data_IF_014413297135
#
_entry.id   IF_014413297135
#
_cell.length_a   1.000
_cell.length_b   1.000
_cell.length_c   1.000
_cell.angle_alpha   90.00
_cell.angle_beta   90.00
_cell.angle_gamma   90.00
#
_symmetry.space_group_name_H-M   'P 1'
#
loop_
_entity.id
_entity.type
_entity.pdbx_description
1 polymer ?
#
# COMPACT_ATOMS: atom_id res chain seq x y z
N UNK A 1 13.68 20.19 34.31
CA UNK A 1 13.50 19.15 33.13
C UNK A 1 13.23 19.56 32.07
N UNK A 2 14.03 19.96 30.97
CA UNK A 2 12.91 20.19 29.72
C UNK A 2 12.54 19.10 29.01
N UNK A 3 11.13 19.36 28.99
CA UNK A 3 10.80 18.08 27.97
C UNK A 3 11.19 18.50 26.90
N UNK A 4 12.35 17.17 26.69
CA UNK A 4 12.62 16.79 25.23
C UNK A 4 11.34 16.34 24.27
N UNK A 5 10.74 17.18 23.53
CA UNK A 5 9.78 17.14 22.50
C UNK A 5 9.98 15.83 21.80
N UNK A 6 9.61 15.32 21.21
CA UNK A 6 9.86 14.26 19.78
C UNK A 6 10.10 15.08 18.94
N UNK A 7 11.04 14.26 18.24
CA UNK A 7 11.13 14.92 16.61
C UNK A 7 10.16 13.96 15.70
N UNK A 8 10.45 14.72 14.49
CA UNK A 8 9.33 14.02 13.57
C UNK A 8 10.13 12.38 13.38
N UNK A 9 11.47 12.46 13.20
CA UNK A 9 12.34 11.53 13.21
C UNK A 9 12.00 10.02 14.13
N UNK A 10 12.11 10.86 15.24
CA UNK A 10 11.32 9.70 16.56
C UNK A 10 9.94 8.95 15.89
N UNK A 11 9.24 9.97 15.91
CA UNK A 11 8.26 9.30 15.17
C UNK A 11 7.68 8.32 14.00
N UNK A 12 8.99 8.53 13.37
CA UNK A 12 8.89 7.92 11.91
C UNK A 12 9.50 6.41 12.48
N UNK A 13 10.85 6.75 13.26
CA UNK A 13 11.80 5.42 13.79
C UNK A 13 11.12 4.70 14.16
N UNK A 14 10.06 4.97 15.12
CA UNK A 14 8.74 4.38 15.82
C UNK A 14 7.90 3.85 14.99
N UNK A 15 7.40 4.09 14.39
CA UNK A 15 6.41 3.52 12.94
C UNK A 15 7.16 2.49 12.20
N UNK A 16 8.67 2.92 11.71
CA UNK A 16 9.17 2.07 11.00
C UNK A 16 9.76 0.64 11.88
N UNK A 17 10.09 1.33 13.17
CA UNK A 17 10.75 -0.05 14.21
C UNK A 17 9.33 -1.07 14.72
N UNK A 18 7.98 -0.75 14.35
CA UNK A 18 7.03 -1.00 14.70
C UNK A 18 6.61 -2.23 13.26
N UNK A 19 6.34 -1.48 12.38
CA UNK A 19 6.54 -1.90 10.90
C UNK A 19 7.35 -3.21 10.50
N UNK A 20 9.31 -3.20 11.10
CA UNK A 20 9.62 -4.30 11.09
C UNK A 20 9.93 -5.42 12.04
N UNK A 21 9.46 -5.05 13.27
CA UNK A 21 8.90 -6.09 13.97
C UNK A 21 8.07 -6.79 14.14
N UNK A 22 7.12 -6.91 12.81
CA UNK A 22 6.01 -7.53 12.36
C UNK A 22 5.21 -8.37 13.18
N UNK A 23 4.20 -7.13 13.54
CA UNK A 23 3.12 -8.16 14.36
C UNK A 23 2.03 -9.04 13.25
N UNK A 24 1.96 -10.21 13.67
CA UNK A 24 0.89 -11.44 13.54
C UNK A 24 -0.45 -10.81 13.09
N UNK A 25 -1.16 -9.77 13.88
CA UNK A 25 -2.03 -9.22 14.13
C UNK A 25 -2.43 -7.75 14.00
N UNK A 26 -2.85 -7.34 12.58
CA UNK A 26 -3.50 -5.85 12.64
C UNK A 26 -3.34 -5.05 13.47
N UNK A 27 -4.90 -5.70 14.42
CA UNK A 27 -5.26 -4.92 15.74
C UNK A 27 -4.42 -4.58 16.82
N UNK A 28 -3.57 -5.35 17.35
CA UNK A 28 -2.69 -5.64 18.40
C UNK A 28 -1.69 -5.13 17.95
N UNK A 29 -1.10 -4.69 16.13
CA UNK A 29 0.03 -3.85 16.08
C UNK A 29 -0.41 -3.18 15.91
N UNK A 30 -1.97 -2.18 15.96
CA UNK A 30 -2.27 -0.83 15.87
C UNK A 30 -2.20 -0.61 17.28
N UNK A 31 -3.17 -1.37 17.94
CA UNK A 31 -2.91 -0.93 19.78
C UNK A 31 -1.67 -0.57 20.51
N UNK A 32 -0.79 -1.61 19.79
CA UNK A 32 0.83 -1.09 20.35
C UNK A 32 1.14 0.01 19.75
N UNK A 33 0.99 0.60 18.34
CA UNK A 33 1.32 1.78 17.65
C UNK A 33 0.57 2.88 18.61
N UNK A 34 -0.39 3.28 18.91
CA UNK A 34 -0.95 3.77 19.51
C UNK A 34 -0.65 4.20 21.14
N UNK A 35 -0.53 2.68 21.29
CA UNK A 35 -0.06 3.20 22.84
C UNK A 35 1.30 3.84 23.03
N UNK A 36 2.35 3.54 21.68
CA UNK A 36 3.32 4.05 22.18
C UNK A 36 3.35 5.55 21.53
N UNK A 37 2.54 5.68 20.77
CA UNK A 37 2.25 7.36 20.21
C UNK A 37 1.43 7.77 20.99
N UNK A 38 0.88 7.70 22.11
CA UNK A 38 -0.15 7.60 23.36
C UNK A 38 0.84 8.47 24.60
N UNK A 39 2.25 7.38 24.68
CA UNK A 39 3.27 7.70 25.07
C UNK A 39 4.26 9.10 25.20
N UNK A 40 4.15 9.82 23.87
CA UNK A 40 4.52 11.30 22.92
C UNK A 40 3.30 12.15 23.65
N UNK A 41 4.10 12.78 24.74
CA UNK A 41 3.50 13.79 25.54
C UNK A 41 2.35 14.91 24.39
N UNK A 42 2.66 15.22 23.00
CA UNK A 42 2.36 15.55 21.93
C UNK A 42 1.23 15.30 21.25
N UNK A 43 0.12 14.31 21.65
CA UNK A 43 -1.04 13.42 20.91
C UNK A 43 -2.03 14.28 21.20
N UNK A 44 -1.89 15.32 22.05
CA UNK A 44 -3.76 16.19 21.78
C UNK A 44 -3.57 16.95 20.25
N UNK A 45 -2.31 17.34 19.71
CA UNK A 45 -2.15 17.42 18.60
C UNK A 45 -1.83 17.00 17.52
N UNK A 46 -1.50 15.09 17.53
CA UNK A 46 -1.11 14.73 16.56
C UNK A 46 -2.18 14.75 15.28
N UNK A 47 -3.17 14.92 15.46
CA UNK A 47 -4.37 15.59 13.84
C UNK A 47 -3.73 16.61 13.16
N UNK A 48 -3.60 17.03 13.88
CA UNK A 48 -2.93 18.78 12.94
C UNK A 48 -1.82 18.49 12.52
N UNK A 49 -1.10 17.50 13.53
CA UNK A 49 0.71 17.41 13.01
C UNK A 49 0.56 16.37 11.54
N UNK A 50 -0.64 15.44 11.93
CA UNK A 50 -0.40 14.34 10.56
C UNK A 50 -1.59 15.14 9.12
N UNK A 51 -2.09 16.30 9.36
CA UNK A 51 -2.80 16.61 8.37
C UNK A 51 -2.36 18.04 7.68
N UNK A 52 -1.31 18.34 8.33
CA UNK A 52 -0.02 19.84 7.75
C UNK A 52 0.90 18.58 6.89
N UNK A 53 1.69 17.21 8.07
CA UNK A 53 2.41 16.52 6.97
C UNK A 53 1.66 16.10 5.72
N UNK A 54 0.74 15.94 5.94
CA UNK A 54 0.03 15.48 4.50
C UNK A 54 -0.57 16.37 3.41
N UNK A 55 -0.89 17.43 4.06
CA UNK A 55 -0.96 18.67 2.97
C UNK A 55 0.86 19.29 2.33
N UNK A 56 1.71 18.63 3.01
CA UNK A 56 2.88 19.37 2.34
C UNK A 56 3.44 17.95 0.85
N UNK A 57 2.30 16.98 0.74
CA UNK A 57 2.67 15.93 0.15
C UNK A 57 1.86 16.06 -1.25
N UNK A 58 2.95 15.74 -2.12
CA UNK A 58 2.08 15.14 -3.90
C UNK A 58 2.17 13.95 -3.27
N UNK A 59 1.07 13.05 -3.50
CA UNK A 59 0.52 11.54 -3.29
C UNK A 59 0.27 11.44 -5.06
N UNK A 60 0.82 10.42 -5.63
CA UNK A 60 -0.11 9.97 -6.67
C UNK A 60 -0.27 8.55 -6.71
N UNK A 61 -1.43 7.94 -7.55
CA UNK A 61 -1.88 6.62 -7.11
C UNK A 61 -1.89 5.90 -8.89
N UNK A 62 -1.35 4.90 -9.28
CA UNK A 62 -1.84 3.90 -9.86
C UNK A 62 -1.98 2.86 -9.69
N UNK A 63 -3.81 2.29 -10.28
CA UNK A 63 -4.15 1.15 -10.27
C UNK A 63 -3.08 0.08 -11.27
N UNK A 64 -2.73 -0.79 -10.98
CA UNK A 64 -2.33 -2.30 -12.03
C UNK A 64 -2.77 -1.84 -13.10
N UNK A 65 -2.04 -2.06 -13.98
CA UNK A 65 -2.30 -2.30 -15.66
C UNK A 65 -3.35 -3.46 -16.03
N UNK A 66 -4.31 -4.07 -16.67
CA UNK A 66 -4.93 -5.34 -16.82
C UNK A 66 -4.30 -6.60 -16.40
N UNK A 67 -4.75 -7.56 -15.93
CA UNK A 67 -4.18 -8.75 -15.48
C UNK A 67 -5.27 -9.90 -15.94
N UNK A 68 -4.46 -10.95 -15.97
CA UNK A 68 -5.67 -11.94 -16.63
C UNK A 68 -6.53 -12.04 -15.56
N UNK A 69 -6.60 -11.85 -14.37
CA UNK A 69 -8.33 -12.08 -13.88
C UNK A 69 -9.22 -11.37 -13.86
N UNK A 70 -8.57 -9.63 -14.32
CA UNK A 70 -9.64 -8.93 -15.28
C UNK A 70 -10.62 -9.43 -16.23
N UNK A 71 -9.64 -9.96 -16.91
CA UNK A 71 -10.16 -10.55 -18.26
C UNK A 71 -11.12 -11.63 -17.99
N UNK A 72 -10.51 -12.63 -16.82
CA UNK A 72 -11.42 -13.81 -16.53
C UNK A 72 -12.54 -13.38 -16.01
N UNK A 73 -12.36 -12.78 -14.79
CA UNK A 73 -13.66 -12.28 -14.17
C UNK A 73 -14.87 -11.61 -15.03
N UNK A 74 -14.64 -10.53 -16.21
CA UNK A 74 -15.20 -10.39 -17.14
C UNK A 74 -16.22 -11.02 -18.04
N UNK A 75 -15.39 -12.19 -17.89
CA UNK A 75 -15.68 -13.10 -18.84
C UNK A 75 -16.57 -14.24 -18.41
N UNK A 76 -16.42 -14.56 -17.24
CA UNK A 76 -17.49 -15.94 -16.56
C UNK A 76 -18.07 -15.29 -15.43
N UNK A 77 -18.97 -15.90 -15.38
CA UNK A 77 -20.17 -15.21 -14.28
C UNK A 77 -19.79 -15.93 -12.74
N UNK A 78 -20.19 -14.93 -11.77
CA UNK A 78 -19.39 -15.26 -10.68
C UNK A 78 -19.40 -16.46 -10.00
N UNK A 79 -20.39 -17.64 -10.24
CA UNK A 79 -20.84 -18.38 -10.07
C UNK A 79 -19.32 -19.87 -10.70
N UNK A 80 -19.04 -19.48 -11.67
CA UNK A 80 -17.88 -20.02 -12.41
C UNK A 80 -16.67 -19.49 -11.76
N UNK A 81 -16.43 -19.54 -10.39
CA UNK A 81 -15.00 -18.56 -10.09
C UNK A 81 -14.37 -19.26 -10.41
N UNK A 82 -14.11 -20.85 -10.25
CA UNK A 82 -12.94 -21.79 -10.19
C UNK A 82 -11.95 -21.24 -11.80
N UNK A 83 -12.83 -20.70 -12.95
CA UNK A 83 -12.53 -20.69 -13.83
C UNK A 83 -11.66 -18.95 -14.19
N UNK A 84 -11.82 -18.21 -13.08
CA UNK A 84 -11.04 -16.97 -12.80
C UNK A 84 -10.22 -16.64 -11.95
N UNK A 85 -10.77 -17.62 -11.14
CA UNK A 85 -9.83 -17.90 -9.69
C UNK A 85 -8.69 -18.02 -9.68
N UNK A 86 -7.12 -17.56 -10.20
CA UNK A 86 -5.94 -17.77 -10.41
C UNK A 86 -4.83 -16.87 -9.50
N UNK A 87 -4.26 -18.09 -9.01
CA UNK A 87 -2.98 -17.25 -8.23
C UNK A 87 -2.02 -16.23 -8.66
N UNK A 88 -2.08 -15.21 -8.11
CA UNK A 88 -1.08 -13.79 -8.59
C UNK A 88 -1.22 -13.48 -10.27
N UNK A 89 -2.12 -13.12 -10.58
CA UNK A 89 -2.05 -13.37 -12.36
C UNK A 89 -1.13 -12.05 -12.33
N UNK A 90 -0.49 -12.23 -13.83
CA UNK A 90 0.19 -11.66 -14.46
C UNK A 90 -0.56 -10.70 -15.10
N UNK A 91 0.29 -9.46 -15.65
CA UNK A 91 -0.05 -8.42 -17.09
C UNK A 91 -0.95 -9.59 -18.27
N UNK A 92 -2.06 -8.92 -18.84
CA UNK A 92 -2.42 -9.53 -20.18
C UNK A 92 -1.56 -8.11 -21.24
N UNK A 93 -1.22 -8.47 -22.23
CA UNK A 93 -0.73 -8.31 -23.50
C UNK A 93 -1.52 -6.60 -23.91
N UNK A 94 -2.76 -6.26 -23.51
CA UNK A 94 -3.22 -5.49 -22.93
C UNK A 94 -3.19 -4.24 -22.04
N UNK A 95 -2.30 -5.16 -20.88
CA UNK A 95 -2.35 -4.14 -19.79
C UNK A 95 -0.68 -3.57 -20.06
N UNK A 96 -0.32 -4.78 -20.56
CA UNK A 96 1.06 -3.97 -21.20
C UNK A 96 0.95 -2.65 -21.84
N UNK A 97 0.38 -2.64 -23.02
CA UNK A 97 -0.02 -1.38 -23.82
C UNK A 97 -0.52 -0.46 -23.04
N UNK A 98 -1.41 -0.95 -21.68
CA UNK A 98 -1.84 0.57 -20.88
C UNK A 98 -1.14 1.12 -20.33
N UNK A 99 0.00 0.48 -19.92
CA UNK A 99 1.40 1.04 -18.91
C UNK A 99 1.74 2.30 -19.88
N UNK A 100 1.80 2.15 -20.96
CA UNK A 100 2.28 3.35 -21.96
C UNK A 100 1.72 4.31 -21.73
N UNK A 101 0.64 4.53 -21.87
CA UNK A 101 -0.56 5.56 -21.28
C UNK A 101 -0.15 6.19 -19.83
N UNK A 102 0.05 5.33 -19.30
CA UNK A 102 0.40 5.55 -17.57
C UNK A 102 2.13 6.58 -18.00
N UNK A 103 2.29 6.04 -18.47
CA UNK A 103 3.90 6.57 -18.39
C UNK A 103 3.78 7.53 -19.01
N UNK A 104 3.01 8.18 -20.03
CA UNK A 104 2.96 9.52 -20.88
C UNK A 104 2.24 10.61 -19.87
N UNK A 105 0.73 9.73 -19.12
CA UNK A 105 0.66 10.90 -17.82
C UNK A 105 1.91 10.99 -17.21
N UNK A 106 2.45 10.40 -16.23
CA UNK A 106 3.29 10.72 -15.21
C UNK A 106 4.39 12.04 -15.77
N UNK A 107 5.01 11.13 -17.54
CA UNK A 107 5.97 12.32 -17.98
C UNK A 107 5.04 13.83 -18.15
N UNK A 108 3.57 13.87 -18.08
CA UNK A 108 3.18 15.68 -18.38
C UNK A 108 2.69 15.76 -17.07
N UNK A 109 2.95 14.91 -15.76
CA UNK A 109 3.13 15.97 -14.59
C UNK A 109 4.41 16.49 -14.02
N UNK A 110 5.09 15.84 -15.02
CA UNK A 110 6.80 16.68 -14.54
C UNK A 110 7.23 16.87 -13.24
N UNK A 111 6.94 15.70 -12.56
CA UNK A 111 7.20 15.85 -10.98
C UNK A 111 8.16 14.81 -10.78
N UNK A 112 9.12 15.01 -10.41
CA UNK A 112 10.23 13.68 -9.55
C UNK A 112 9.57 13.38 -8.21
N UNK A 113 9.81 11.97 -8.17
CA UNK A 113 9.31 11.29 -7.47
C UNK A 113 10.36 10.66 -6.24
N UNK A 114 10.25 10.93 -5.11
CA UNK A 114 11.24 10.14 -4.26
C UNK A 114 11.45 9.21 -3.64
N UNK A 115 9.73 8.91 -3.22
CA UNK A 115 9.41 7.18 -3.07
C UNK A 115 8.34 6.94 -4.00
N UNK A 116 8.63 5.41 -4.61
CA UNK A 116 7.29 4.79 -5.39
C UNK A 116 7.31 3.38 -4.51
N UNK A 117 5.99 2.97 -3.52
CA UNK A 117 5.84 2.00 -2.71
C UNK A 117 4.91 1.34 -4.06
N UNK A 118 5.34 0.57 -3.79
CA UNK A 118 4.14 -1.02 -5.24
C UNK A 118 4.03 -2.10 -4.01
N UNK A 119 2.89 -2.50 -4.15
CA UNK A 119 2.30 -3.71 -4.02
C UNK A 119 2.93 -5.00 -4.30
N UNK A 120 3.10 -6.22 -3.51
CA UNK A 120 4.10 -7.06 -3.66
C UNK A 120 3.41 -8.27 -4.71
N UNK A 121 1.95 -7.79 -4.97
CA UNK A 121 1.21 -8.52 -6.20
C UNK A 121 2.23 -8.63 -7.74
N UNK A 122 2.20 -9.51 -8.17
CA UNK A 122 3.20 -9.93 -9.27
C UNK A 122 2.61 -8.43 -10.33
N UNK A 123 1.50 -8.54 -10.67
CA UNK A 123 0.94 -6.88 -11.41
C UNK A 123 0.79 -5.92 -11.30
N UNK A 124 1.04 -5.40 -9.99
CA UNK A 124 1.43 -4.25 -9.41
C UNK A 124 3.09 -4.21 -9.65
N UNK A 125 3.85 -4.91 -9.42
CA UNK A 125 5.34 -5.43 -9.79
C UNK A 125 5.98 -5.04 -11.05
N UNK A 126 5.06 -5.59 -11.78
CA UNK A 126 5.46 -5.82 -13.78
C UNK A 126 4.82 -4.09 -14.09
N UNK A 127 3.38 -3.87 -13.14
CA UNK A 127 3.13 -2.56 -13.72
C UNK A 127 4.66 -1.50 -13.25
N UNK A 128 4.83 -1.48 -12.22
CA UNK A 128 6.44 -0.63 -11.83
C UNK A 128 7.28 -0.91 -13.33
N UNK A 129 7.58 -1.99 -13.54
CA UNK A 129 9.13 -2.55 -14.28
C UNK A 129 8.75 -2.14 -15.44
N UNK A 130 7.67 -1.76 -16.07
CA UNK A 130 7.26 -1.37 -17.19
C UNK A 130 7.37 0.50 -17.29
N UNK A 131 7.06 0.93 -16.00
CA UNK A 131 7.08 2.47 -16.01
C UNK A 131 8.43 3.02 -15.83
N UNK A 132 8.98 1.91 -15.28
CA UNK A 132 10.66 2.36 -14.25
C UNK A 132 11.03 3.60 -14.99
N UNK A 133 11.65 3.03 -16.30
CA UNK A 133 12.26 3.99 -17.34
C UNK A 133 11.86 5.42 -17.33
N UNK A 134 10.52 5.85 -17.38
CA UNK A 134 9.74 7.04 -16.74
C UNK A 134 9.94 7.55 -15.88
N UNK A 135 9.68 6.72 -14.35
CA UNK A 135 10.74 7.42 -13.20
C UNK A 135 12.02 7.91 -13.37
N UNK A 136 12.08 8.98 -12.67
CA UNK A 136 13.39 9.13 -12.17
C UNK A 136 14.56 8.39 -11.22
N UNK A 137 15.62 8.08 -11.95
CA UNK A 137 16.65 7.23 -11.24
C UNK A 137 17.00 6.90 -9.78
N UNK A 138 16.91 8.10 -8.56
CA UNK A 138 17.09 8.13 -7.66
C UNK A 138 15.71 7.55 -6.75
N UNK A 139 14.67 7.70 -7.06
CA UNK A 139 13.59 7.71 -6.28
C UNK A 139 13.75 5.76 -5.91
N UNK A 140 13.46 5.82 -4.11
CA UNK A 140 13.48 4.89 -3.12
C UNK A 140 12.13 4.39 -3.72
N UNK A 141 12.26 2.78 -3.98
CA UNK A 141 11.17 2.01 -4.65
C UNK A 141 11.05 1.00 -3.16
N UNK A 142 9.98 0.64 -2.88
CA UNK A 142 9.75 -0.05 -1.45
C UNK A 142 8.39 -0.60 -1.77
N UNK A 143 9.00 -1.95 -1.57
CA UNK A 143 7.49 -2.70 -2.00
C UNK A 143 7.05 -3.03 -0.29
N UNK A 144 5.49 -2.99 -0.40
CA UNK A 144 4.59 -3.35 1.17
C UNK A 144 3.63 -3.97 1.38
N UNK A 145 3.32 -4.98 1.82
CA UNK A 145 2.17 -5.62 2.18
C UNK A 145 0.74 -4.52 2.38
N UNK A 146 1.46 -3.02 2.97
CA UNK A 146 0.19 -2.44 3.50
C UNK A 146 -0.54 -2.39 2.47
N UNK A 147 -0.14 -2.24 1.03
CA UNK A 147 -0.96 -1.53 -0.15
C UNK A 147 -1.57 -2.97 -1.28
N UNK A 148 -1.10 -4.09 -0.71
CA UNK A 148 -1.59 -5.17 -1.06
C UNK A 148 -3.29 -5.45 -1.56
N UNK A 149 -3.81 -5.92 -2.21
CA UNK A 149 -5.19 -5.95 -2.17
C UNK A 149 -6.27 -6.93 -0.84
N UNK A 150 -7.48 -6.24 -0.93
CA UNK A 150 -8.12 -6.97 -0.12
C UNK A 150 -7.98 -8.81 -0.55
N UNK A 151 -7.95 -9.00 0.90
CA UNK A 151 -7.51 -10.99 0.90
C UNK A 151 -8.88 -11.46 0.87
N UNK A 152 -9.45 -11.97 0.54
CA UNK A 152 -10.62 -13.22 0.35
C UNK A 152 -10.26 -14.35 0.57
N UNK A 153 -10.47 -15.39 1.65
CA UNK A 153 -9.80 -16.87 1.71
C UNK A 153 -10.36 -17.77 0.28
N UNK A 154 -11.18 -17.20 -0.09
CA UNK A 154 -11.71 -18.31 -1.33
C UNK A 154 -11.03 -17.34 -2.76
N UNK A 155 -10.62 -16.75 -2.56
CA UNK A 155 -9.80 -15.93 -4.47
C UNK A 155 -8.51 -15.89 -4.39
N UNK A 156 -7.37 -16.58 -4.87
CA UNK A 156 -6.38 -16.89 -5.12
C UNK A 156 -5.83 -15.45 -5.77
N UNK A 157 -6.22 -15.08 -6.60
CA UNK A 157 -5.81 -14.02 -7.10
C UNK A 157 -4.97 -12.43 -6.65
N UNK A 158 -5.50 -13.03 -5.32
CA UNK A 158 -4.72 -11.58 -4.17
C UNK A 158 -3.94 -12.77 -3.43
N UNK A 159 -3.76 -13.97 -3.39
CA UNK A 159 -2.45 -14.82 -2.76
C UNK A 159 -1.37 -14.83 -3.58
N UNK A 160 -0.02 -13.87 -3.05
CA UNK A 160 1.06 -13.69 -3.83
C UNK A 160 2.07 -14.97 -3.72
N UNK A 161 3.40 -14.46 -4.34
CA UNK A 161 4.67 -15.33 -3.80
C UNK A 161 5.30 -15.45 -2.51
N UNK A 162 5.28 -16.29 -1.89
CA UNK A 162 6.65 -16.54 -1.02
C UNK A 162 7.28 -15.12 -0.26
N UNK A 163 7.45 -14.65 0.71
CA UNK A 163 8.67 -13.19 0.70
C UNK A 163 10.16 -13.68 0.67
N UNK A 164 10.80 -14.89 0.69
CA UNK A 164 11.87 -15.36 0.08
C UNK A 164 12.14 -15.75 -1.79
N UNK A 165 10.84 -15.85 -2.14
CA UNK A 165 10.87 -16.40 -3.30
C UNK A 165 10.73 -14.82 -3.84
N UNK A 166 10.05 -13.75 -4.05
CA UNK A 166 9.83 -12.50 -4.21
C UNK A 166 11.52 -11.99 -3.68
N UNK A 167 11.96 -11.74 -2.81
CA UNK A 167 13.48 -11.65 -2.36
C UNK A 167 14.37 -12.09 -3.63
N UNK A 168 14.46 -13.36 -4.24
CA UNK A 168 15.35 -14.07 -4.47
C UNK A 168 15.03 -13.93 -6.27
N UNK A 169 13.60 -13.47 -6.75
CA UNK A 169 13.24 -13.22 -7.78
C UNK A 169 13.83 -11.83 -8.53
N UNK A 170 13.82 -10.88 -7.22
CA UNK A 170 14.42 -9.74 -7.55
C UNK A 170 15.37 -9.01 -6.71
N UNK A 171 16.23 -9.86 -6.32
CA UNK A 171 17.19 -9.48 -6.02
C UNK A 171 18.71 -8.47 -6.63
N UNK A 172 18.42 -8.55 -8.04
CA UNK A 172 19.37 -7.71 -9.02
C UNK A 172 18.27 -6.64 -9.45
N UNK A 173 17.44 -6.16 -8.26
CA UNK A 173 16.78 -5.23 -9.18
C UNK A 173 17.08 -3.83 -7.97
N UNK A 174 16.13 -3.18 -7.74
CA UNK A 174 16.14 -1.52 -7.03
C UNK A 174 14.66 -1.73 -6.12
N UNK A 175 14.06 -2.50 -5.96
CA UNK A 175 12.87 -3.22 -4.91
C UNK A 175 13.43 -3.56 -3.85
N UNK A 176 13.14 -2.34 -2.79
CA UNK A 176 13.52 -2.65 -1.55
C UNK A 176 12.79 -3.48 -0.45
N UNK A 177 12.30 -4.83 0.01
CA UNK A 177 11.22 -5.43 0.49
C UNK A 177 11.76 -5.40 2.19
N UNK A 178 12.45 -4.86 2.91
CA UNK A 178 13.02 -4.13 3.89
C UNK A 178 11.90 -4.85 5.25
N UNK A 179 10.66 -3.60 4.49
CA UNK A 179 9.08 -3.32 5.47
C UNK A 179 8.71 -4.60 5.51
N UNK A 180 8.95 -5.85 4.63
CA UNK A 180 8.02 -6.86 4.16
C UNK A 180 8.92 -7.90 5.51
N UNK A 181 8.35 -8.52 6.52
CA UNK A 181 8.72 -9.44 7.61
C UNK A 181 7.95 -10.70 7.66
N UNK A 182 6.37 -10.86 7.16
CA UNK A 182 6.19 -11.95 7.24
C UNK A 182 6.55 -13.24 5.92
N UNK A 183 6.64 -14.13 5.71
CA UNK A 183 6.94 -14.93 4.50
C UNK A 183 5.67 -15.50 4.05
N UNK A 184 4.22 -15.30 4.72
CA UNK A 184 3.28 -15.19 3.82
C UNK A 184 2.31 -14.14 4.81
N UNK A 185 2.73 -13.52 3.55
CA UNK A 185 2.09 -11.96 3.76
C UNK A 185 0.82 -11.08 3.35
N UNK A 186 0.31 -12.70 2.52
CA UNK A 186 -1.28 -12.26 1.78
C UNK A 186 -2.40 -12.16 3.33
N UNK A 187 -1.93 -13.03 4.00
CA UNK A 187 -2.75 -13.37 5.54
C UNK A 187 -2.75 -12.07 6.51
N UNK A 188 -3.93 -11.82 6.77
CA UNK A 188 -3.52 -11.57 8.62
C UNK A 188 -3.28 -12.31 9.31
N UNK A 189 -1.89 -12.15 10.20
CA UNK A 189 -1.46 -13.10 10.59
C UNK A 189 -2.09 -13.14 12.30
N UNK A 190 -3.40 -14.09 12.70
CA UNK A 190 -3.87 -14.23 14.20
C UNK A 190 -4.50 -15.18 14.18
N UNK A 191 -5.34 -15.90 13.08
CA UNK A 191 -6.11 -17.14 13.17
C UNK A 191 -5.88 -17.80 11.72
N UNK A 192 -6.27 -18.98 12.14
CA UNK A 192 -5.27 -20.57 10.87
C UNK A 192 -5.82 -19.89 9.73
N UNK A 193 -4.81 -20.07 8.74
CA UNK A 193 -4.18 -19.46 7.57
C UNK A 193 -5.38 -19.71 6.59
N UNK A 194 -5.93 -21.05 6.46
CA UNK A 194 -7.01 -21.24 5.37
C UNK A 194 -8.30 -20.87 5.40
N UNK A 195 -9.20 -20.19 6.43
CA UNK A 195 -10.32 -19.92 6.87
C UNK A 195 -10.47 -18.55 6.91
N UNK A 196 -10.10 -17.08 7.15
CA UNK A 196 -10.40 -16.21 6.95
C UNK A 196 -10.04 -15.27 6.04
N UNK A 197 -10.99 -14.31 5.49
CA UNK A 197 -10.86 -12.99 4.70
C UNK A 197 -10.30 -12.19 5.83
N UNK A 198 -9.37 -11.14 4.91
CA UNK A 198 -9.14 -9.83 5.47
C UNK A 198 -10.48 -9.02 5.76
N UNK A 199 -11.03 -9.03 7.17
CA UNK A 199 -11.93 -8.42 7.72
C UNK A 199 -12.02 -6.85 7.30
N UNK A 200 -12.84 -6.17 6.91
CA UNK A 200 -13.37 -4.55 6.66
C UNK A 200 -12.18 -3.73 7.61
N UNK A 201 -12.16 -3.99 8.67
CA UNK A 201 -11.44 -3.11 9.86
C UNK A 201 -10.50 -3.40 9.82
N UNK A 202 -9.69 -5.10 9.96
CA UNK A 202 -8.64 -4.91 9.36
C UNK A 202 -7.92 -4.17 7.82
N UNK A 203 -8.56 -4.41 7.12
CA UNK A 203 -7.99 -3.62 5.95
C UNK A 203 -8.04 -2.32 6.08
N UNK A 204 -9.01 -1.64 6.57
CA UNK A 204 -8.61 0.12 6.90
C UNK A 204 -7.62 0.47 8.14
N UNK A 205 -7.35 -0.56 9.10
CA UNK A 205 -6.78 0.06 10.01
C UNK A 205 -5.17 -0.46 9.51
N UNK A 206 -5.08 -1.46 8.72
CA UNK A 206 -3.90 -1.79 7.67
C UNK A 206 -3.54 -0.40 6.67
N UNK A 207 -4.75 0.46 6.28
CA UNK A 207 -4.26 1.68 4.98
C UNK A 207 -4.47 2.84 6.12
N UNK A 208 -4.75 2.93 7.43
CA UNK A 208 -4.67 3.87 8.13
C UNK A 208 -3.46 4.28 8.68
N UNK A 209 -2.33 2.70 8.95
CA UNK A 209 -1.31 2.71 9.47
C UNK A 209 -0.28 3.23 8.47
N UNK A 210 -0.64 2.94 7.18
CA UNK A 210 0.32 2.76 5.91
C UNK A 210 0.13 4.36 5.70
N UNK A 211 -0.93 5.33 5.49
CA UNK A 211 -0.74 6.51 5.53
C UNK A 211 -0.09 7.45 7.12
N UNK A 212 -0.35 6.57 7.77
CA UNK A 212 0.28 7.52 9.01
C UNK A 212 1.89 7.47 8.91
N UNK A 213 2.07 6.29 8.22
CA UNK A 213 4.16 6.24 7.87
C UNK A 213 4.19 6.92 6.71
N UNK A 214 3.37 7.14 5.54
CA UNK A 214 3.97 8.07 4.51
C UNK A 214 3.74 9.41 4.72
N UNK A 215 2.87 9.95 5.82
CA UNK A 215 2.82 10.69 6.58
C UNK A 215 3.62 11.70 7.26
N UNK A 216 4.42 10.91 7.95
CA UNK A 216 5.78 11.14 8.75
C UNK A 216 6.94 11.13 7.98
N UNK A 217 7.16 10.53 6.49
CA UNK A 217 8.50 10.30 5.69
C UNK A 217 8.78 11.57 5.72
N UNK A 218 10.69 11.41 4.81
CA UNK A 218 10.71 12.87 4.42
C UNK A 218 10.83 13.22 3.47
N UNK A 219 10.34 12.35 1.97
CA UNK A 219 9.64 12.41 0.78
C UNK A 219 8.17 13.21 0.81
N UNK A 220 8.34 13.77 -0.34
CA UNK A 220 7.62 14.70 -0.62
C UNK A 220 6.43 14.47 -1.98
N UNK A 221 7.42 13.65 -2.96
CA UNK A 221 6.70 13.42 -4.27
C UNK A 221 6.27 11.94 -3.90
N UNK A 222 5.71 11.21 -4.04
CA UNK A 222 4.97 10.17 -3.69
C UNK A 222 4.27 8.90 -4.79
N UNK A 223 4.52 8.16 -5.65
CA UNK A 223 3.40 7.59 -5.99
C UNK A 223 3.19 5.96 -5.56
N UNK A 224 2.09 5.30 -5.58
CA UNK A 224 1.48 4.70 -5.10
C UNK A 224 1.03 3.58 -6.41
N UNK A 225 1.78 2.02 -6.42
CA UNK A 225 1.22 1.28 -7.26
C UNK A 225 0.48 0.37 -6.56
N UNK A 226 -0.65 0.32 -6.80
CA UNK A 226 -1.61 -0.41 -6.22
C UNK A 226 -3.27 -1.34 -6.62
N UNK A 227 -3.89 -0.97 -5.95
CA UNK A 227 -5.17 -1.59 -6.41
C UNK A 227 -6.58 -1.17 -6.35
N UNK A 228 -7.88 -1.23 -6.31
CA UNK A 228 -8.94 -0.60 -6.90
C UNK A 228 -8.94 -0.60 -5.62
N UNK A 229 -9.20 -1.71 -4.64
CA UNK A 229 -9.95 -1.16 -3.36
C UNK A 229 -9.23 -0.77 -2.84
N UNK A 230 -7.58 -0.37 -2.54
CA UNK A 230 -7.13 0.13 -2.08
C UNK A 230 -7.13 1.76 -2.16
N UNK A 231 -7.42 1.89 -3.46
CA UNK A 231 -7.73 3.22 -3.95
C UNK A 231 -9.27 3.68 -3.33
N UNK A 232 -9.82 3.73 -3.60
CA UNK A 232 -11.27 3.72 -2.78
C UNK A 232 -11.59 3.95 -1.48
N UNK A 233 -10.88 2.81 -0.97
CA UNK A 233 -10.86 3.05 0.68
C UNK A 233 -9.51 3.89 1.13
N UNK A 234 -8.43 4.90 0.70
CA UNK A 234 -7.85 5.77 0.78
C UNK A 234 -8.60 7.23 0.35
N UNK A 235 -9.33 7.10 -0.52
CA UNK A 235 -9.98 8.25 -1.48
C UNK A 235 -11.34 7.97 -1.68
N UNK A 236 -12.10 9.53 -1.20
CA UNK A 236 -13.89 8.87 -1.88
C UNK A 236 -13.77 8.96 -3.43
N UNK A 237 -14.23 7.79 -3.79
CA UNK A 237 -13.87 7.84 -5.30
C UNK A 237 -15.04 6.51 -5.57
N UNK A 238 -15.51 6.34 -6.73
CA UNK A 238 -16.56 5.73 -7.16
C UNK A 238 -15.90 4.32 -7.76
N UNK A 239 -14.09 4.46 -8.07
CA UNK A 239 -13.26 3.42 -8.26
C UNK A 239 -12.05 4.17 -9.68
N UNK A 240 -11.29 3.19 -10.13
CA UNK A 240 -10.21 3.88 -11.16
C UNK A 240 -9.75 2.35 -11.84
N UNK A 241 -9.75 3.12 -13.26
CA UNK A 241 -9.74 1.99 -13.96
C UNK A 241 -8.10 1.31 -13.95
N UNK A 242 -7.97 0.37 -14.38
CA UNK A 242 -6.32 -0.45 -14.90
C UNK A 242 -5.70 0.84 -15.50
N UNK A 243 -4.04 0.77 -15.10
CA UNK A 243 -3.34 1.83 -15.78
C UNK A 243 -3.72 3.52 -15.08
N UNK A 244 -4.54 3.95 -14.82
CA UNK A 244 -4.80 5.30 -14.63
C UNK A 244 -3.98 5.84 -13.24
N UNK A 245 -3.84 6.88 -14.20
CA UNK A 245 -2.80 8.04 -12.73
C UNK A 245 -3.87 8.68 -12.42
N UNK A 246 -3.77 8.99 -10.69
CA UNK A 246 -4.77 9.84 -10.04
C UNK A 246 -3.93 10.33 -9.50
N UNK A 247 -3.74 11.73 -9.00
CA UNK A 247 -3.69 12.97 -8.41
C UNK A 247 -4.68 12.45 -6.46
N UNK A 248 -4.04 12.06 -5.72
CA UNK A 248 -4.34 11.86 -4.49
C UNK A 248 -5.21 13.52 -3.65
N UNK A 249 -6.61 13.23 -3.02
CA UNK A 249 -6.77 13.93 -2.30
C UNK A 249 -6.46 13.79 -0.62
N UNK A 250 -5.41 14.83 -0.19
CA UNK A 250 -5.18 14.40 0.81
C UNK A 250 -5.76 14.50 2.27
N UNK A 251 -7.06 15.44 2.05
CA UNK A 251 -8.53 15.63 3.19
C UNK A 251 -8.84 14.34 2.89
N UNK A 252 -8.85 13.56 1.96
CA UNK A 252 -9.59 12.01 2.10
C UNK A 252 -8.37 11.13 3.29
N UNK A 253 -7.30 11.28 2.83
CA UNK A 253 -6.24 10.68 3.58
C UNK A 253 -6.01 11.31 5.10
N UNK A 254 -6.06 12.02 5.21
CA UNK A 254 -6.51 12.47 6.64
C UNK A 254 -7.58 11.76 7.52
N UNK A 255 -8.91 12.09 6.87
CA UNK A 255 -9.70 11.70 7.52
C UNK A 255 -9.12 9.50 7.44
N UNK A 256 -8.79 9.31 6.72
CA UNK A 256 -8.57 7.57 7.24
C UNK A 256 -7.55 7.60 8.02
N UNK A 257 -6.60 8.15 8.39
CA UNK A 257 -6.06 8.25 9.63
C UNK A 257 -6.60 8.94 10.74
N UNK A 258 -7.49 9.50 10.78
CA UNK A 258 -8.40 10.11 12.20
C UNK A 258 -9.07 9.37 12.17
N UNK A 259 -9.46 8.23 11.38
CA UNK A 259 -10.81 7.37 11.89
C UNK A 259 -10.12 5.81 12.27
N UNK A 260 -8.85 5.69 11.80
CA UNK A 260 -7.59 4.64 12.15
C UNK A 260 -7.31 5.02 13.95
N UNK A 261 -7.11 6.54 14.24
CA UNK A 261 -6.40 6.78 15.40
C UNK A 261 -7.52 7.03 16.62
N UNK A 262 -9.00 7.13 16.07
CA UNK A 262 -10.47 7.19 17.06
C UNK A 262 -10.65 5.44 17.07
N UNK A 263 -10.06 4.81 16.40
CA UNK A 263 -10.96 2.61 16.53
C UNK A 263 -10.49 3.03 17.75
N UNK A 264 -11.74 2.29 18.53
CA UNK A 264 -11.56 1.59 19.64
C UNK A 264 -12.33 0.40 19.92
N UNK A 265 -12.20 -1.04 19.83
CA UNK A 265 -13.14 -1.77 19.90
C UNK A 265 -14.23 -1.82 20.92
#
# INVERSE_FOLDING_TARGET
MGNKGYSDNDILSLIESSIKQGNADIEKFHENLLSNLNKIDKIKNIKAIIEKKLSEKNIYFIRHAESEHNVLEAKYAYDEFEKWNIQDPKLTKKGIEQTKSASEKLKNFNIHFDTVFVSPLTRAIQTYFLIEKDLNNDAKIIVTDFIKEVVNSQLDKNKGKKLSLLKEEYKNTKLDFQYMTKEIWWYNLGKEIDKESEGQTNFLLRLGIFILWMAFRPEKNILLISHSHVFVNMQESFGIRNADVVKMNNNDLVKKVNWMINYSD
#
